data_IF_761848161698
#
_entry.id   IF_761848161698
#
_cell.length_a   1.000
_cell.length_b   1.000
_cell.length_c   1.000
_cell.angle_alpha   90.00
_cell.angle_beta   90.00
_cell.angle_gamma   90.00
#
_symmetry.space_group_name_H-M   'P 1'
#
loop_
_entity.id
_entity.type
_entity.pdbx_description
1 polymer ?
#
# COMPACT_ATOMS: atom_id res chain seq x y z
N UNK A 1 8.23 18.05 -18.23
CA UNK A 1 9.17 18.49 -18.48
C UNK A 1 9.71 19.27 -17.30
N UNK A 2 9.29 20.56 -17.34
CA UNK A 2 9.35 21.90 -16.76
C UNK A 2 9.60 21.69 -14.94
N UNK A 3 8.74 20.73 -14.67
CA UNK A 3 8.63 20.63 -13.17
C UNK A 3 10.14 19.55 -12.72
N UNK A 4 10.28 19.05 -13.60
CA UNK A 4 11.92 17.92 -13.30
C UNK A 4 13.22 18.99 -13.62
N UNK A 5 12.88 19.70 -14.59
CA UNK A 5 14.00 20.84 -14.98
C UNK A 5 14.05 21.85 -13.27
N UNK A 6 12.94 22.20 -13.17
CA UNK A 6 13.21 23.37 -12.23
C UNK A 6 13.31 23.39 -11.19
N UNK A 7 12.75 21.63 -10.48
CA UNK A 7 13.33 20.94 -9.18
C UNK A 7 14.69 20.04 -9.27
N UNK A 8 15.24 20.41 -10.34
CA UNK A 8 16.75 19.40 -10.40
C UNK A 8 15.61 17.59 -9.98
N UNK A 9 14.56 17.47 -10.71
CA UNK A 9 14.21 15.82 -10.36
C UNK A 9 14.98 15.30 -11.64
N UNK A 10 15.75 14.18 -10.87
CA UNK A 10 16.63 13.29 -11.92
C UNK A 10 16.20 12.02 -11.49
N UNK A 11 16.97 10.48 -12.21
CA UNK A 11 16.39 9.51 -11.14
C UNK A 11 17.62 9.55 -10.26
N UNK A 12 17.45 8.77 -9.55
CA UNK A 12 17.74 8.73 -8.03
C UNK A 12 18.67 8.04 -7.55
N UNK A 13 19.67 7.65 -6.86
CA UNK A 13 20.60 6.33 -7.11
C UNK A 13 20.29 4.89 -6.60
N UNK A 14 18.84 5.06 -6.74
CA UNK A 14 18.34 3.56 -6.23
C UNK A 14 19.32 2.91 -7.61
N UNK A 15 19.83 1.61 -7.47
CA UNK A 15 20.16 0.74 -8.82
C UNK A 15 19.09 -0.49 -8.91
N UNK A 16 17.95 -0.06 -8.48
CA UNK A 16 16.62 -1.31 -8.94
C UNK A 16 15.90 -1.11 -8.79
N UNK A 17 15.15 0.43 -8.01
CA UNK A 17 13.77 0.83 -7.82
C UNK A 17 14.08 2.62 -8.66
N UNK A 18 14.95 2.78 -9.15
CA UNK A 18 15.28 4.12 -9.51
C UNK A 18 13.79 4.80 -10.27
N UNK A 19 13.05 4.31 -10.91
CA UNK A 19 11.83 4.51 -11.48
C UNK A 19 11.04 4.75 -10.69
N UNK A 20 10.49 3.84 -9.53
CA UNK A 20 9.81 4.19 -8.68
C UNK A 20 10.32 5.14 -7.13
N UNK A 21 11.69 5.10 -7.28
CA UNK A 21 12.23 6.55 -6.68
C UNK A 21 11.54 8.07 -6.90
N UNK A 22 11.89 7.53 -8.78
CA UNK A 22 11.52 9.20 -9.79
C UNK A 22 9.98 9.34 -8.88
N UNK A 23 9.21 8.35 -9.32
CA UNK A 23 7.74 8.70 -9.53
C UNK A 23 7.15 9.36 -8.09
N UNK A 24 8.04 8.97 -6.39
CA UNK A 24 7.73 9.04 -5.19
C UNK A 24 8.46 10.66 -5.65
N UNK A 25 9.18 10.62 -5.87
CA UNK A 25 9.45 12.20 -5.49
C UNK A 25 9.40 13.27 -6.63
N UNK A 26 8.80 12.74 -7.91
CA UNK A 26 7.96 13.47 -8.84
C UNK A 26 6.61 14.06 -7.86
N UNK A 27 5.71 13.33 -7.60
CA UNK A 27 4.57 13.26 -6.91
C UNK A 27 4.43 14.21 -5.85
N UNK A 28 5.83 14.85 -5.43
CA UNK A 28 5.62 16.52 -4.36
C UNK A 28 5.39 17.60 -5.18
N UNK A 29 5.63 17.29 -6.30
CA UNK A 29 5.36 18.96 -7.25
C UNK A 29 4.45 18.77 -8.24
N UNK A 30 3.29 17.66 -7.94
CA UNK A 30 2.41 17.67 -8.79
C UNK A 30 1.37 16.51 -8.46
N UNK A 31 0.29 16.77 -9.45
CA UNK A 31 -0.53 14.99 -9.81
C UNK A 31 -0.16 14.40 -10.51
N UNK A 32 0.05 13.11 -10.05
CA UNK A 32 0.24 12.17 -11.10
C UNK A 32 -1.15 11.59 -11.71
N UNK A 33 -0.82 11.23 -13.11
CA UNK A 33 -2.72 10.56 -14.18
C UNK A 33 -1.40 9.49 -14.80
N UNK A 34 -2.67 8.82 -14.37
CA UNK A 34 -2.54 7.41 -15.66
C UNK A 34 -3.20 7.30 -16.63
N UNK A 35 -2.43 7.29 -17.76
CA UNK A 35 -3.26 7.37 -19.52
C UNK A 35 -3.90 6.11 -19.23
N UNK A 36 -5.33 6.21 -19.61
CA UNK A 36 -5.80 4.90 -20.12
C UNK A 36 -5.11 3.90 -21.05
N UNK A 37 -4.53 4.59 -21.79
CA UNK A 37 -4.09 3.81 -23.65
C UNK A 37 -3.05 3.05 -22.90
N UNK A 38 -2.89 1.66 -23.90
CA UNK A 38 -1.78 0.57 -23.08
C UNK A 38 -1.08 1.05 -24.49
N UNK A 39 0.57 1.75 -24.23
CA UNK A 39 1.00 2.72 -24.52
C UNK A 39 2.55 1.42 -24.84
N UNK A 40 2.97 0.47 -23.92
CA UNK A 40 4.40 -0.19 -23.74
C UNK A 40 3.48 -1.33 -23.86
N UNK A 41 4.44 -2.40 -24.33
CA UNK A 41 4.14 -3.99 -23.87
C UNK A 41 5.58 -4.48 -23.36
N UNK A 42 5.44 -4.46 -22.03
CA UNK A 42 6.20 -5.38 -21.00
C UNK A 42 6.90 -6.85 -21.61
N UNK A 43 8.22 -6.86 -21.65
CA UNK A 43 8.45 -8.63 -22.00
C UNK A 43 8.64 -9.18 -20.19
N UNK A 44 7.94 -10.49 -20.15
CA UNK A 44 8.12 -11.00 -18.47
C UNK A 44 9.02 -12.41 -19.36
N UNK A 45 9.83 -12.12 -18.71
CA UNK A 45 11.02 -13.57 -18.93
C UNK A 45 11.33 -13.88 -17.95
N UNK A 46 11.93 -14.75 -17.54
CA UNK A 46 12.77 -15.49 -16.24
C UNK A 46 13.90 -15.06 -16.16
N UNK A 47 14.87 -14.50 -16.73
CA UNK A 47 15.62 -13.95 -16.33
C UNK A 47 15.69 -12.46 -16.30
N UNK A 48 15.05 -12.03 -16.32
CA UNK A 48 15.00 -10.04 -16.66
C UNK A 48 15.36 -9.78 -15.18
N UNK A 49 15.38 -8.96 -14.79
CA UNK A 49 16.00 -8.22 -13.28
C UNK A 49 15.68 -8.18 -12.41
N UNK A 50 14.05 -8.05 -12.71
CA UNK A 50 13.02 -8.00 -11.78
C UNK A 50 12.66 -9.62 -11.08
N UNK A 51 12.83 -10.58 -12.21
CA UNK A 51 12.58 -11.89 -11.15
C UNK A 51 13.98 -12.51 -10.62
N UNK A 52 15.04 -12.28 -11.22
CA UNK A 52 16.42 -12.64 -10.57
C UNK A 52 16.86 -11.71 -9.44
N UNK A 53 16.58 -10.81 -9.46
CA UNK A 53 16.94 -9.77 -8.06
C UNK A 53 15.36 -9.64 -7.76
N UNK A 54 14.41 -9.91 -7.43
CA UNK A 54 13.08 -9.89 -6.77
C UNK A 54 13.51 -9.10 -5.23
N UNK A 55 13.65 -10.05 -4.30
CA UNK A 55 14.46 -9.89 -2.96
C UNK A 55 15.26 -8.17 -2.85
N UNK A 56 16.25 -8.09 -3.71
CA UNK A 56 16.86 -6.51 -3.85
C UNK A 56 15.75 -5.44 -4.13
N UNK A 57 15.25 -5.72 -5.00
CA UNK A 57 14.07 -4.72 -5.51
C UNK A 57 13.16 -4.12 -4.60
N UNK A 58 12.30 -5.63 -3.91
CA UNK A 58 11.57 -5.65 -2.95
C UNK A 58 12.57 -4.57 -1.46
N UNK A 59 13.31 -5.13 -0.95
CA UNK A 59 13.84 -4.47 -0.19
C UNK A 59 14.38 -2.77 -0.17
N UNK A 60 14.82 -2.55 -1.49
CA UNK A 60 14.73 -1.03 -1.96
C UNK A 60 14.25 -0.52 -2.21
N UNK A 61 12.58 -0.62 -2.53
CA UNK A 61 11.39 -0.26 -2.77
C UNK A 61 10.65 -0.19 -1.03
N UNK A 62 11.21 -0.79 -0.18
CA UNK A 62 10.98 -0.44 1.15
C UNK A 62 11.84 0.54 1.67
N UNK A 63 12.83 0.65 1.51
CA UNK A 63 13.93 1.90 2.06
C UNK A 63 13.24 3.16 1.39
N UNK A 64 13.20 3.16 -0.37
CA UNK A 64 12.44 4.46 -0.67
C UNK A 64 10.90 4.72 0.29
N UNK A 65 10.16 3.53 0.05
CA UNK A 65 8.79 3.95 1.11
C UNK A 65 8.97 4.58 2.57
N UNK A 66 9.91 3.79 3.26
CA UNK A 66 10.10 4.35 4.80
C UNK A 66 10.67 5.87 4.33
N UNK A 67 11.61 6.33 3.69
CA UNK A 67 12.20 7.60 3.37
C UNK A 67 10.95 8.53 3.62
N UNK A 68 9.95 8.05 2.04
CA UNK A 68 9.06 9.05 2.12
C UNK A 68 8.27 9.24 3.10
N UNK A 69 7.32 8.26 3.93
CA UNK A 69 6.99 7.97 4.78
C UNK A 69 7.46 8.91 5.83
N UNK A 70 8.93 9.06 5.95
CA UNK A 70 9.53 10.19 7.16
C UNK A 70 9.53 11.34 6.66
N UNK A 71 9.89 11.76 5.53
CA UNK A 71 9.41 12.77 5.07
C UNK A 71 8.56 13.62 5.29
N UNK A 72 7.16 12.78 5.76
CA UNK A 72 5.65 13.33 5.73
C UNK A 72 5.80 13.49 7.44
N UNK A 73 6.68 12.95 8.44
CA UNK A 73 6.45 13.58 9.31
C UNK A 73 6.27 12.53 10.14
N UNK A 74 6.47 11.15 9.53
CA UNK A 74 5.74 9.71 10.52
C UNK A 74 6.92 9.79 11.66
N UNK A 75 6.43 8.98 12.54
CA UNK A 75 7.17 8.51 13.81
C UNK A 75 7.52 7.16 12.92
N UNK A 76 8.66 6.40 13.64
CA UNK A 76 9.38 5.12 13.52
C UNK A 76 7.96 4.39 13.73
N UNK A 77 7.11 4.25 14.83
CA UNK A 77 6.16 3.40 15.27
C UNK A 77 5.20 3.55 14.18
N UNK A 78 4.63 4.25 13.15
CA UNK A 78 3.62 4.40 12.29
C UNK A 78 4.65 4.34 11.40
N UNK A 79 5.83 4.16 10.62
CA UNK A 79 5.91 4.24 10.05
C UNK A 79 6.31 2.59 9.87
N UNK A 80 6.60 1.79 10.95
CA UNK A 80 7.37 0.68 10.92
C UNK A 80 5.57 -0.06 10.78
N UNK A 81 4.54 0.17 11.17
CA UNK A 81 3.00 -0.15 11.48
C UNK A 81 2.61 -0.23 9.91
N UNK A 82 3.11 0.82 9.08
CA UNK A 82 2.36 0.46 7.83
C UNK A 82 3.21 0.05 6.63
N UNK A 83 4.37 0.00 7.01
CA UNK A 83 5.29 -0.33 6.06
C UNK A 83 5.58 -1.89 6.08
N UNK A 84 6.30 -2.21 7.84
CA UNK A 84 7.03 -3.73 7.86
C UNK A 84 5.96 -4.46 8.93
N UNK A 85 5.10 -4.02 9.38
CA UNK A 85 4.45 -4.77 9.99
C UNK A 85 3.53 -6.04 9.75
N UNK A 86 3.91 -7.15 9.84
CA UNK A 86 3.22 -8.40 9.55
C UNK A 86 1.81 -8.02 9.65
N UNK A 87 0.86 -8.20 8.47
CA UNK A 87 -0.54 -8.15 8.55
C UNK A 87 -1.02 -9.06 9.03
N UNK A 88 -1.95 -8.52 10.35
CA UNK A 88 -2.75 -9.27 11.35
C UNK A 88 -3.64 -8.85 11.83
N UNK A 89 -4.35 -9.50 12.79
CA UNK A 89 -5.40 -8.88 14.08
C UNK A 89 -4.70 -7.81 14.73
N UNK A 90 -3.49 -7.86 15.23
CA UNK A 90 -2.85 -7.29 16.43
C UNK A 90 -2.26 -5.84 15.82
N UNK A 91 -1.86 -6.50 14.15
CA UNK A 91 -1.53 -5.07 13.83
C UNK A 91 -2.50 -4.12 13.26
N UNK A 92 -3.61 -4.56 12.86
CA UNK A 92 -4.85 -3.82 12.21
C UNK A 92 -5.21 -2.42 12.08
N UNK A 93 -5.31 -2.54 13.53
CA UNK A 93 -5.27 -1.03 14.45
C UNK A 93 -4.37 0.04 13.91
N UNK A 94 -3.22 -0.29 14.12
CA UNK A 94 -1.75 0.57 14.24
C UNK A 94 -1.55 0.81 12.89
N UNK A 95 -2.02 -0.31 11.84
CA UNK A 95 -1.77 0.00 10.08
C UNK A 95 -2.93 1.24 10.13
N UNK A 96 -4.42 0.74 10.20
CA UNK A 96 -5.10 1.93 9.91
C UNK A 96 -4.66 3.36 10.14
N UNK A 97 -4.41 3.32 11.53
CA UNK A 97 -4.10 4.64 12.11
C UNK A 97 -2.90 5.48 11.46
N UNK A 98 -1.89 4.57 10.99
CA UNK A 98 -0.94 5.13 10.34
C UNK A 98 -1.07 5.49 9.12
N UNK A 99 -2.16 5.05 8.29
CA UNK A 99 -2.63 5.35 6.67
C UNK A 99 -3.32 6.80 7.21
N UNK A 100 -4.50 6.92 8.20
CA UNK A 100 -4.76 7.99 8.37
C UNK A 100 -3.95 9.16 7.92
N UNK A 101 -3.12 9.18 9.29
CA UNK A 101 -1.82 9.83 9.41
C UNK A 101 -1.38 10.34 7.97
N UNK A 102 -0.54 9.61 6.85
CA UNK A 102 -0.58 9.60 5.62
C UNK A 102 -1.13 10.34 4.76
N UNK A 103 -2.42 10.22 5.10
CA UNK A 103 -3.64 10.24 4.20
C UNK A 103 -4.15 12.21 4.72
N UNK A 104 -4.07 12.67 6.18
CA UNK A 104 -3.80 14.01 6.40
C UNK A 104 -2.61 14.40 6.16
N UNK A 105 -1.51 14.10 5.68
CA UNK A 105 -0.11 14.62 5.75
C UNK A 105 -0.26 15.15 4.33
N UNK A 106 -0.94 14.61 3.43
CA UNK A 106 -1.31 14.84 1.98
C UNK A 106 -2.50 15.25 1.18
N UNK A 107 -3.17 16.14 2.51
CA UNK A 107 -4.35 16.64 2.42
C UNK A 107 -5.52 15.99 2.10
N UNK A 108 -5.57 14.81 2.48
CA UNK A 108 -6.80 13.76 2.20
C UNK A 108 -7.59 13.80 3.04
N UNK A 109 -9.26 13.76 3.03
CA UNK A 109 -10.21 13.80 3.54
C UNK A 109 -9.85 12.48 4.05
N UNK A 110 -9.48 12.86 6.21
CA UNK A 110 -9.59 11.83 6.84
C UNK A 110 -10.76 11.26 7.48
N UNK A 111 -12.08 11.72 7.48
CA UNK A 111 -13.23 11.37 7.26
C UNK A 111 -13.54 9.74 6.61
N UNK A 112 -12.68 9.63 5.90
CA UNK A 112 -12.95 8.74 4.32
C UNK A 112 -14.32 9.17 3.73
N UNK A 113 -14.54 10.30 3.00
CA UNK A 113 -15.50 10.57 2.50
C UNK A 113 -15.73 10.02 0.65
N UNK A 114 -16.13 9.80 -0.25
CA UNK A 114 -16.22 9.67 -1.72
C UNK A 114 -14.91 9.20 -2.51
N UNK A 115 -14.31 9.76 -3.52
CA UNK A 115 -13.06 8.68 -4.07
C UNK A 115 -11.83 8.27 -2.84
N UNK A 116 -11.70 9.12 -1.45
CA UNK A 116 -10.74 8.70 -0.61
C UNK A 116 -10.94 7.79 -0.13
N UNK A 117 -12.22 7.30 0.37
CA UNK A 117 -13.14 6.37 1.19
C UNK A 117 -12.61 4.97 -0.20
N UNK A 118 -12.68 5.04 -1.37
CA UNK A 118 -12.80 4.17 -2.23
C UNK A 118 -11.41 3.60 -2.04
N UNK A 119 -10.26 4.26 -2.58
CA UNK A 119 -8.87 3.81 -2.12
C UNK A 119 -8.45 3.67 -1.19
N UNK A 120 -8.91 4.03 0.28
CA UNK A 120 -8.70 3.08 1.39
C UNK A 120 -9.16 2.15 1.55
N UNK A 121 -10.41 1.62 0.91
CA UNK A 121 -11.07 0.41 1.12
C UNK A 121 -10.24 -0.44 0.31
N UNK A 122 -9.41 -0.17 -1.05
CA UNK A 122 -8.59 -0.63 -1.46
C UNK A 122 -7.44 -1.01 -0.94
N UNK A 123 -6.90 -0.21 -0.39
CA UNK A 123 -5.40 -0.41 0.68
C UNK A 123 -5.76 -1.23 1.75
N UNK A 124 -7.15 -1.41 2.56
CA UNK A 124 -7.13 -2.40 3.20
C UNK A 124 -7.74 -3.74 3.33
N UNK A 125 -8.55 -3.90 1.93
CA UNK A 125 -8.59 -5.11 1.18
C UNK A 125 -7.46 -5.18 0.92
N UNK A 126 -6.22 -4.96 -0.16
CA UNK A 126 -4.70 -5.69 0.17
C UNK A 126 -4.22 -5.99 1.34
N UNK A 127 -4.66 -5.39 2.41
CA UNK A 127 -4.02 -5.75 3.86
C UNK A 127 -4.78 -6.55 4.21
N UNK A 128 -6.03 -6.75 4.17
CA UNK A 128 -6.55 -8.14 4.71
C UNK A 128 -6.36 -9.53 3.52
N UNK A 129 -6.08 -9.53 2.53
CA UNK A 129 -5.54 -10.04 1.40
C UNK A 129 -3.63 -10.82 1.89
N UNK A 130 -2.85 -9.58 2.12
CA UNK A 130 -1.87 -10.74 3.02
C UNK A 130 -1.79 -11.01 4.61
N UNK A 131 -2.77 -10.87 5.13
CA UNK A 131 -2.84 -11.84 6.32
C UNK A 131 -2.72 -13.23 6.55
N UNK A 132 -1.91 -13.56 7.07
CA UNK A 132 -1.68 -15.38 7.00
C UNK A 132 -2.28 -15.61 7.99
N UNK A 133 -3.12 -15.15 9.02
CA UNK A 133 -4.58 -15.82 9.55
C UNK A 133 -5.82 -14.46 9.67
N UNK A 134 -7.34 -15.21 9.86
CA UNK A 134 -8.37 -14.39 9.40
C UNK A 134 -8.96 -14.72 11.17
N UNK A 135 -9.97 -13.94 11.67
CA UNK A 135 -10.45 -14.66 12.65
C UNK A 135 -11.55 -13.62 13.26
N UNK A 136 -13.03 -13.71 13.90
CA UNK A 136 -13.51 -12.75 14.03
C UNK A 136 -13.81 -11.33 14.40
N UNK A 137 -12.50 -11.54 15.52
CA UNK A 137 -11.98 -10.43 16.07
C UNK A 137 -11.09 -9.36 15.07
N UNK A 138 -10.34 -9.87 14.01
CA UNK A 138 -9.83 -8.74 12.99
C UNK A 138 -11.68 -8.38 12.29
N UNK A 139 -12.11 -8.86 11.62
CA UNK A 139 -13.83 -8.71 11.28
C UNK A 139 -14.27 -7.67 11.92
N UNK A 140 -14.53 -7.59 12.95
CA UNK A 140 -15.13 -7.12 13.83
C UNK A 140 -14.29 -5.27 14.00
N UNK A 141 -12.97 -5.31 13.50
CA UNK A 141 -11.75 -4.48 13.59
C UNK A 141 -12.04 -3.53 12.84
N UNK A 142 -12.26 -4.01 11.22
CA UNK A 142 -12.64 -4.04 10.30
C UNK A 142 -13.91 -3.07 10.00
N UNK A 143 -14.77 -3.25 10.99
CA UNK A 143 -16.04 -2.64 10.55
C UNK A 143 -16.17 -1.70 11.43
N UNK A 144 -15.43 -1.78 12.85
CA UNK A 144 -15.07 -0.72 13.58
C UNK A 144 -14.77 0.42 13.17
N UNK A 145 -13.53 0.23 12.27
CA UNK A 145 -12.60 1.15 11.57
C UNK A 145 -13.62 1.84 10.53
N UNK A 146 -14.47 1.42 10.15
CA UNK A 146 -15.35 2.26 8.97
C UNK A 146 -15.00 1.43 7.80
N UNK A 147 -14.48 0.30 7.88
CA UNK A 147 -14.25 -0.13 6.14
C UNK A 147 -15.10 -1.27 5.74
N UNK A 148 -16.51 -1.48 6.99
CA UNK A 148 -17.44 -2.86 6.40
C UNK A 148 -17.95 -2.89 4.97
N UNK A 149 -17.78 -1.81 4.20
CA UNK A 149 -18.48 -2.21 2.63
C UNK A 149 -17.18 -2.38 1.73
N UNK A 150 -15.95 -2.94 2.05
CA UNK A 150 -15.63 -3.81 1.90
C UNK A 150 -15.75 -4.98 1.19
N UNK A 151 -17.06 -5.77 2.62
CA UNK A 151 -17.40 -7.14 2.75
C UNK A 151 -18.54 -7.07 1.36
N UNK A 152 -19.22 -5.21 1.04
CA UNK A 152 -20.37 -5.22 -0.12
C UNK A 152 -19.81 -5.20 -1.20
N UNK A 153 -19.05 -4.42 -1.67
CA UNK A 153 -18.91 -4.30 -2.92
C UNK A 153 -17.82 -5.88 -3.52
N UNK A 154 -17.20 -6.51 -2.94
CA UNK A 154 -16.78 -8.15 -3.73
C UNK A 154 -17.66 -8.95 -2.80
N UNK A 155 -18.86 -9.43 -3.40
CA UNK A 155 -19.26 -10.62 -2.60
C UNK A 155 -18.47 -11.48 -2.25
N UNK A 156 -17.66 -12.42 -3.19
CA UNK A 156 -17.32 -13.45 -3.59
C UNK A 156 -15.81 -13.13 -2.57
N UNK A 157 -15.49 -12.05 -2.13
CA UNK A 157 -14.31 -11.87 -1.37
C UNK A 157 -14.85 -11.73 -0.23
N UNK A 158 -15.67 -11.12 0.10
CA UNK A 158 -16.96 -10.89 1.21
C UNK A 158 -16.80 -12.38 2.27
N UNK A 159 -17.70 -13.47 0.95
CA UNK A 159 -17.75 -14.68 1.40
C UNK A 159 -16.55 -15.82 2.11
N UNK A 160 -15.44 -14.91 1.37
CA UNK A 160 -13.90 -16.24 1.37
C UNK A 160 -13.72 -15.86 2.70
N UNK A 161 -13.24 -13.87 2.97
CA UNK A 161 -12.83 -13.63 4.39
C UNK A 161 -13.67 -13.92 5.10
N UNK A 162 -15.04 -13.51 5.38
CA UNK A 162 -16.02 -14.38 6.48
C UNK A 162 -15.86 -15.37 6.79
N UNK A 163 -16.46 -16.72 5.69
CA UNK A 163 -16.01 -17.83 6.33
C UNK A 163 -14.39 -18.24 6.86
N UNK A 164 -13.74 -17.12 6.48
CA UNK A 164 -12.45 -17.69 6.57
C UNK A 164 -12.08 -17.31 8.01
N UNK A 165 -12.81 -15.70 8.28
CA UNK A 165 -12.82 -15.43 9.73
C UNK A 165 -13.59 -16.03 10.66
N UNK A 166 -14.46 -16.74 9.87
CA UNK A 166 -15.48 -17.58 11.51
C UNK A 166 -14.82 -19.28 12.05
N UNK A 167 -13.91 -19.51 10.50
CA UNK A 167 -13.03 -20.98 10.78
C UNK A 167 -11.81 -20.51 11.55
N UNK A 168 -11.61 -19.64 11.80
CA UNK A 168 -10.37 -19.24 12.24
C UNK A 168 -8.94 -19.38 11.26
N UNK A 169 -9.19 -19.33 9.91
CA UNK A 169 -8.12 -20.23 8.87
C UNK A 169 -6.75 -19.19 9.05
N UNK A 170 -5.81 -19.64 9.22
CA UNK A 170 -4.39 -19.86 8.85
C UNK A 170 -3.73 -19.85 7.72
N UNK A 171 -3.51 -18.99 6.66
CA UNK A 171 -2.76 -19.40 5.24
C UNK A 171 -1.52 -20.05 5.53
N UNK A 172 -1.02 -21.04 5.32
CA UNK A 172 0.57 -21.70 5.44
C UNK A 172 1.28 -21.13 4.42
N UNK A 173 2.41 -20.21 4.90
CA UNK A 173 3.45 -20.13 4.74
C UNK A 173 3.82 -20.83 3.87
N UNK A 174 3.90 -20.38 2.15
CA UNK A 174 4.97 -20.93 0.84
C UNK A 174 6.10 -20.61 1.23
#
# INVERSE_FOLDING_TARGET
GDVCRDNGLMYGPAKLAEDYQFIIRISQYGKIALLPDILIAYRIYSQSTSNVRKQELTNQAVEIRKDYVKSLGLDEKNTDALLLAKAGEDNFDNYVNAMRLVAGKLGADVSWSGNAYDVACDIVRDYLLSCTRYSMKLYKKVKKQGFGDIFKRNRILAVKLYVACLLGYARKDD
#
